data_IF_421885282071
#
_entry.id   IF_421885282071
#
_cell.length_a   1.000
_cell.length_b   1.000
_cell.length_c   1.000
_cell.angle_alpha   90.00
_cell.angle_beta   90.00
_cell.angle_gamma   90.00
#
_symmetry.space_group_name_H-M   'P 1'
#
loop_
_entity.id
_entity.type
_entity.pdbx_description
1 polymer ?
#
# COMPACT_ATOMS: atom_id res chain seq x y z
N UNK A 1 1.85 -10.70 -4.49
CA UNK A 1 3.41 -10.44 -4.64
C UNK A 1 4.14 -9.48 -3.60
N UNK A 2 4.81 -9.62 -2.74
CA UNK A 2 5.30 -8.25 -2.05
C UNK A 2 6.79 -7.47 -2.67
N UNK A 3 6.59 -6.31 -2.37
CA UNK A 3 7.57 -5.41 -3.25
C UNK A 3 9.15 -5.50 -2.18
N UNK A 4 10.37 -4.88 -2.49
CA UNK A 4 11.18 -5.18 -2.07
C UNK A 4 11.40 -4.18 -0.68
N UNK A 5 11.85 -4.23 0.08
CA UNK A 5 11.94 -3.35 1.43
C UNK A 5 12.85 -2.53 1.00
N UNK A 6 12.73 -1.48 1.48
CA UNK A 6 13.11 0.23 1.33
C UNK A 6 13.58 0.48 2.39
N UNK A 7 14.74 0.73 2.92
CA UNK A 7 14.98 1.11 4.29
C UNK A 7 15.07 2.92 4.38
N UNK A 8 14.47 3.28 4.78
CA UNK A 8 14.05 4.92 5.21
C UNK A 8 15.18 5.45 6.16
N UNK A 9 15.59 4.69 6.95
CA UNK A 9 15.74 5.12 8.38
C UNK A 9 15.02 6.03 9.13
N UNK A 10 14.26 6.10 8.94
CA UNK A 10 12.68 6.91 9.61
C UNK A 10 11.81 5.99 10.74
N UNK A 11 11.87 5.96 11.98
CA UNK A 11 11.25 5.04 13.06
C UNK A 11 10.26 5.26 13.06
N UNK A 12 9.32 6.43 12.29
CA UNK A 12 7.71 6.00 11.85
C UNK A 12 7.21 5.08 10.66
N UNK A 13 8.31 5.07 9.81
CA UNK A 13 7.79 4.26 8.73
C UNK A 13 7.99 2.68 8.89
N UNK A 14 6.62 2.12 8.78
CA UNK A 14 6.88 1.14 8.92
C UNK A 14 6.82 -0.24 7.79
N UNK A 15 7.34 -1.57 7.26
CA UNK A 15 7.15 -2.37 6.46
C UNK A 15 6.00 -3.48 7.05
N UNK A 16 5.26 -3.91 6.41
CA UNK A 16 4.20 -5.13 6.81
C UNK A 16 4.97 -6.21 5.87
N UNK A 17 5.61 -6.97 7.05
CA UNK A 17 6.15 -8.33 5.54
C UNK A 17 4.90 -9.79 5.81
N UNK A 18 5.11 -10.05 4.58
CA UNK A 18 3.75 -10.95 4.38
C UNK A 18 2.11 -10.47 4.53
N UNK A 19 1.10 -11.25 5.03
CA UNK A 19 -0.06 -10.40 4.41
C UNK A 19 -0.23 -9.08 5.63
N UNK A 20 -1.64 -8.26 5.10
CA UNK A 20 -2.37 -7.62 6.39
C UNK A 20 -2.18 -6.11 5.69
N UNK A 21 -3.07 -5.11 6.27
CA UNK A 21 -3.28 -3.61 5.91
C UNK A 21 -3.19 -3.10 7.05
N UNK A 22 -2.63 -2.06 7.39
CA UNK A 22 -3.04 -0.92 8.61
C UNK A 22 -4.36 -0.43 8.10
N UNK A 23 -5.15 -0.50 9.31
CA UNK A 23 -6.32 0.28 9.44
C UNK A 23 -6.12 1.37 9.99
N UNK A 24 -6.78 2.44 9.05
CA UNK A 24 -7.00 4.57 9.19
C UNK A 24 -8.14 4.35 9.64
N UNK A 25 -8.36 5.51 10.18
CA UNK A 25 -9.69 6.25 10.16
C UNK A 25 -9.31 7.80 9.55
N UNK A 26 -10.51 7.89 8.52
CA UNK A 26 -11.05 9.09 7.58
C UNK A 26 -11.57 10.28 8.61
N UNK A 27 -11.66 11.50 7.91
CA UNK A 27 -12.01 12.14 8.97
C UNK A 27 -13.63 12.22 8.77
N UNK A 28 -14.22 11.55 7.86
CA UNK A 28 -15.49 11.19 7.59
C UNK A 28 -15.54 10.25 9.01
N UNK A 29 -14.70 9.65 9.33
CA UNK A 29 -15.26 8.35 10.36
C UNK A 29 -15.47 7.15 9.88
N UNK A 30 -15.01 6.77 8.79
CA UNK A 30 -15.10 5.64 8.44
C UNK A 30 -13.89 4.98 8.15
N UNK A 31 -13.79 3.35 8.24
CA UNK A 31 -12.28 2.99 7.97
C UNK A 31 -11.93 3.07 6.60
N UNK A 32 -10.35 3.04 6.37
CA UNK A 32 -9.83 2.71 5.23
C UNK A 32 -8.81 1.77 5.90
N UNK A 33 -8.06 1.16 4.66
CA UNK A 33 -7.14 0.01 4.72
C UNK A 33 -5.83 0.37 4.04
N UNK A 34 -4.40 0.20 4.09
CA UNK A 34 -4.02 0.69 3.61
C UNK A 34 -1.96 -0.09 3.66
N UNK A 35 -1.74 -0.75 3.07
CA UNK A 35 -0.06 -0.88 3.01
C UNK A 35 0.85 -0.17 3.14
N UNK A 36 0.71 1.62 2.81
CA UNK A 36 1.78 2.20 3.00
C UNK A 36 1.67 2.46 4.54
N UNK A 37 2.96 2.85 4.87
CA UNK A 37 3.39 2.58 6.32
C UNK A 37 4.18 4.10 6.81
N UNK A 38 4.08 4.88 5.69
CA UNK A 38 4.78 6.26 5.64
C UNK A 38 4.00 6.99 7.00
N UNK A 39 4.57 6.72 7.94
CA UNK A 39 3.39 7.50 9.24
C UNK A 39 3.99 8.71 9.32
N UNK A 40 3.36 9.55 9.92
CA UNK A 40 4.22 11.05 10.37
C UNK A 40 3.54 11.65 11.93
N UNK A 41 4.09 12.36 12.19
CA UNK A 41 3.23 12.92 13.59
C UNK A 41 2.93 14.15 13.61
N UNK A 42 0.98 13.50 14.11
CA UNK A 42 0.33 15.14 13.75
C UNK A 42 0.55 16.02 14.78
N UNK A 43 0.06 16.96 15.37
CA UNK A 43 0.42 18.20 16.23
C UNK A 43 -0.02 17.90 17.37
N UNK A 44 -1.17 16.82 17.83
CA UNK A 44 -1.42 16.04 18.98
C UNK A 44 -1.10 14.79 19.06
N UNK A 45 0.58 14.70 18.52
CA UNK A 45 1.55 13.80 18.32
C UNK A 45 0.90 12.22 18.08
N UNK A 46 -0.36 12.12 17.50
CA UNK A 46 -1.09 10.69 16.79
C UNK A 46 -0.73 10.34 15.43
N UNK A 47 -0.24 9.32 15.26
CA UNK A 47 0.03 9.07 14.18
C UNK A 47 -0.31 8.91 12.99
N UNK A 48 -0.34 9.95 11.89
CA UNK A 48 -1.31 9.84 10.79
C UNK A 48 -0.18 9.74 9.54
N UNK A 49 -1.40 8.70 8.57
CA UNK A 49 -0.86 8.87 6.96
C UNK A 49 -0.33 10.34 6.54
N UNK A 50 0.62 10.60 5.56
CA UNK A 50 1.23 11.26 4.87
C UNK A 50 -0.37 12.18 4.18
N UNK A 51 -1.59 11.33 3.89
CA UNK A 51 -3.10 12.17 3.60
C UNK A 51 -3.81 12.66 5.07
N UNK A 52 -3.14 12.29 6.37
CA UNK A 52 -3.43 13.21 7.63
C UNK A 52 -5.00 12.01 7.97
N UNK A 53 -4.56 10.22 7.68
CA UNK A 53 -5.96 9.89 8.01
C UNK A 53 -4.99 8.91 9.35
N UNK A 54 -5.68 9.27 10.44
CA UNK A 54 -5.08 8.41 11.43
C UNK A 54 -4.84 7.23 11.76
N UNK A 55 -3.97 6.15 12.11
CA UNK A 55 -3.86 4.88 12.14
C UNK A 55 -4.90 4.34 13.22
N UNK A 56 -5.19 3.34 13.73
CA UNK A 56 -6.15 2.33 14.23
C UNK A 56 -5.55 1.42 14.63
N UNK A 57 -5.51 1.03 16.35
CA UNK A 57 -6.01 1.77 17.10
C UNK A 57 -5.03 2.94 17.21
N UNK A 58 -6.16 4.27 17.86
CA UNK A 58 -5.01 5.52 17.75
C UNK A 58 -3.77 5.38 18.95
N UNK A 59 -2.84 5.56 18.00
CA UNK A 59 -1.38 5.42 18.76
C UNK A 59 -0.96 7.41 18.96
N UNK A 60 -0.63 7.46 20.09
CA UNK A 60 -0.30 8.81 20.13
C UNK A 60 1.29 8.84 21.38
N UNK A 61 2.00 9.82 20.47
CA UNK A 61 3.41 9.83 20.92
C UNK A 61 3.26 10.72 21.65
N UNK A 62 4.10 10.73 22.62
CA UNK A 62 4.23 12.10 24.29
C UNK A 62 5.11 12.97 23.29
N UNK A 63 4.74 14.52 23.23
CA UNK A 63 5.60 15.23 22.89
C UNK A 63 7.09 15.10 23.28
N UNK A 64 7.03 14.46 24.56
CA UNK A 64 8.46 14.57 25.35
C UNK A 64 9.50 13.46 24.96
N UNK A 65 8.70 12.62 23.65
CA UNK A 65 9.98 11.23 23.41
C UNK A 65 10.50 11.71 22.11
N UNK A 66 11.90 11.20 22.47
CA UNK A 66 12.60 11.47 21.69
C UNK A 66 13.28 10.46 20.24
N UNK A 67 12.73 9.35 20.73
CA UNK A 67 12.87 7.89 19.58
C UNK A 67 11.54 7.38 19.73
N UNK A 68 11.21 6.45 18.69
CA UNK A 68 9.80 5.74 18.54
C UNK A 68 10.92 4.59 18.23
N UNK A 69 10.07 3.34 18.94
CA UNK A 69 10.54 1.91 18.44
C UNK A 69 9.04 1.18 17.99
N UNK A 70 9.05 0.69 17.10
CA UNK A 70 8.14 -0.64 16.82
C UNK A 70 8.61 -1.74 16.29
N UNK A 71 8.16 -2.64 17.39
CA UNK A 71 8.55 -4.10 17.14
C UNK A 71 7.99 -4.97 16.16
N UNK A 72 8.73 -6.24 15.78
CA UNK A 72 7.52 -7.05 14.76
C UNK A 72 6.43 -7.11 14.82
N UNK A 73 5.83 -7.33 17.02
CA UNK A 73 4.65 -7.74 17.09
C UNK A 73 3.54 -6.76 17.43
N UNK A 74 4.04 -5.17 16.50
CA UNK A 74 3.06 -4.15 16.36
C UNK A 74 3.25 -3.33 17.84
N UNK A 75 3.53 -4.12 18.70
CA UNK A 75 4.43 -2.61 19.99
C UNK A 75 5.25 -2.15 19.86
N UNK A 76 4.46 -0.52 19.70
CA UNK A 76 4.86 0.65 20.32
C UNK A 76 5.50 1.30 21.10
N UNK A 77 7.05 1.67 21.34
CA UNK A 77 7.52 1.87 22.41
C UNK A 77 8.34 3.45 22.36
N UNK A 78 8.31 4.31 22.92
CA UNK A 78 8.60 5.76 23.38
C UNK A 78 9.70 5.94 24.04
N UNK A 79 10.55 6.39 24.01
CA UNK A 79 11.85 6.42 24.45
C UNK A 79 11.45 8.09 24.98
N UNK A 80 11.49 8.62 26.37
CA UNK A 80 11.37 9.70 26.73
C UNK A 80 12.22 10.60 26.89
N UNK A 81 12.53 11.60 27.27
CA UNK A 81 13.81 12.62 27.23
C UNK A 81 13.77 12.73 29.24
N UNK A 82 15.56 11.89 29.61
CA UNK A 82 15.47 11.50 30.78
C UNK A 82 15.07 10.46 31.30
N UNK A 83 14.28 9.71 30.55
CA UNK A 83 14.65 8.40 31.27
C UNK A 83 14.89 6.90 30.05
N UNK A 84 15.99 6.09 30.47
CA UNK A 84 16.34 5.44 29.98
C UNK A 84 15.52 3.98 29.72
N UNK A 85 14.49 4.22 30.11
CA UNK A 85 13.46 3.02 29.33
C UNK A 85 12.48 3.65 28.69
N UNK A 86 12.40 2.89 27.43
CA UNK A 86 11.33 2.72 26.50
C UNK A 86 9.66 2.10 27.31
N UNK A 87 8.74 3.32 26.71
CA UNK A 87 7.29 3.00 27.60
C UNK A 87 6.65 2.78 26.56
N UNK A 88 5.85 1.91 26.72
CA UNK A 88 4.93 1.02 25.71
C UNK A 88 3.67 1.75 25.57
N UNK A 89 3.65 2.79 24.59
CA UNK A 89 2.37 3.57 24.16
C UNK A 89 0.86 3.02 23.26
N UNK A 90 1.08 1.94 22.81
CA UNK A 90 0.30 1.08 22.23
C UNK A 90 0.75 0.04 21.32
N UNK A 91 -0.47 -0.46 20.44
CA UNK A 91 0.17 -1.67 19.62
C UNK A 91 -0.66 -1.72 18.40
N UNK A 92 0.16 -1.19 17.57
CA UNK A 92 -0.34 -1.73 15.76
C UNK A 92 -0.95 -3.18 15.85
N UNK A 93 -2.41 -3.13 15.40
CA UNK A 93 -2.97 -4.15 14.92
C UNK A 93 -3.24 -4.26 13.46
N UNK A 94 -3.13 -5.11 12.85
CA UNK A 94 -3.22 -5.44 11.12
C UNK A 94 -4.62 -6.01 10.66
N UNK A 95 -5.25 -5.70 9.98
CA UNK A 95 -6.70 -6.52 8.89
C UNK A 95 -6.40 -7.08 7.56
N UNK A 96 -6.11 -8.30 8.12
CA UNK A 96 -6.30 -9.32 7.58
C UNK A 96 -8.02 -9.46 6.76
N UNK A 97 -7.73 -10.08 5.41
CA UNK A 97 -9.23 -9.90 4.47
C UNK A 97 -9.10 -11.62 4.33
N UNK A 98 -10.22 -12.38 4.25
CA UNK A 98 -10.24 -13.57 3.74
C UNK A 98 -10.18 -13.33 2.31
N UNK A 99 -10.63 -12.37 1.36
CA UNK A 99 -10.15 -12.35 0.02
C UNK A 99 -9.97 -10.46 -0.44
N UNK A 100 -8.60 -10.35 -0.17
CA UNK A 100 -7.75 -9.38 -0.35
C UNK A 100 -8.13 -8.63 -1.95
N UNK A 101 -8.35 -9.27 -2.85
CA UNK A 101 -8.68 -9.26 -4.08
C UNK A 101 -10.36 -8.36 -4.60
N UNK A 102 -11.08 -8.77 -3.29
CA UNK A 102 -12.28 -8.25 -3.78
C UNK A 102 -12.41 -6.86 -2.55
N UNK A 103 -11.31 -6.08 -1.78
CA UNK A 103 -11.23 -5.10 -1.80
C UNK A 103 -11.15 -4.14 -3.01
N UNK A 104 -12.23 -2.84 -2.13
CA UNK A 104 -12.21 -1.52 -3.13
C UNK A 104 -11.37 -0.66 -3.15
N UNK A 105 -11.10 -0.13 -4.50
CA UNK A 105 -9.70 0.76 -4.38
C UNK A 105 -9.94 2.56 -4.22
N UNK A 106 -9.78 3.03 -2.93
CA UNK A 106 -10.39 4.74 -3.67
C UNK A 106 -9.32 5.12 -3.41
N UNK A 107 -8.36 5.03 -4.09
CA UNK A 107 -7.54 5.82 -4.39
C UNK A 107 -6.44 5.89 -3.31
N UNK A 108 -5.07 6.95 -3.77
CA UNK A 108 -3.85 7.05 -2.62
C UNK A 108 -3.29 5.87 -1.90
N UNK A 109 -3.29 4.78 -2.19
CA UNK A 109 -2.89 3.48 -1.95
C UNK A 109 -4.27 3.23 -0.62
N UNK A 110 -5.28 3.41 -0.67
CA UNK A 110 -6.12 2.73 0.36
C UNK A 110 -7.41 2.18 -0.60
N UNK A 111 -8.25 1.39 0.70
CA UNK A 111 -8.50 0.29 0.36
C UNK A 111 -9.98 0.33 0.81
N UNK A 112 -10.79 0.10 0.54
CA UNK A 112 -12.57 0.18 1.78
C UNK A 112 -12.76 -1.39 1.48
N UNK A 113 -13.60 -1.86 2.61
CA UNK A 113 -13.82 -3.58 2.42
C UNK A 113 -15.47 -3.28 1.50
N UNK A 114 -15.23 -4.47 0.94
CA UNK A 114 -16.88 -5.08 -0.01
C UNK A 114 -17.23 -5.87 0.19
N UNK A 115 -18.85 -6.42 0.22
CA UNK A 115 -19.10 -7.55 0.41
C UNK A 115 -18.34 -9.10 -0.42
N UNK A 116 -17.65 -8.83 -1.71
CA UNK A 116 -16.90 -9.62 -2.03
C UNK A 116 -15.18 -9.83 -1.32
N UNK A 117 -14.84 -9.10 -0.43
CA UNK A 117 -13.47 -8.59 0.57
C UNK A 117 -14.34 -9.44 1.54
N UNK A 118 -15.25 -9.89 1.95
CA UNK A 118 -15.26 -9.91 3.50
C UNK A 118 -15.48 -9.16 4.42
N UNK A 119 -15.29 -9.19 5.68
CA UNK A 119 -15.15 -8.33 6.92
C UNK A 119 -13.38 -8.41 7.17
N UNK A 120 -12.82 -7.75 7.96
CA UNK A 120 -11.82 -7.13 8.16
C UNK A 120 -11.66 -7.96 9.29
N UNK A 121 -10.67 -9.39 9.51
CA UNK A 121 -10.57 -9.40 10.88
C UNK A 121 -8.99 -8.56 11.23
N UNK A 122 -9.58 -7.97 12.58
CA UNK A 122 -8.34 -7.16 13.04
C UNK A 122 -7.17 -8.33 14.25
N UNK A 123 -6.23 -8.22 13.69
CA UNK A 123 -5.21 -9.31 15.04
C UNK A 123 -3.58 -8.50 15.19
N UNK A 124 -3.17 -8.95 15.72
CA UNK A 124 -1.66 -8.70 16.11
C UNK A 124 -0.96 -9.26 14.60
N UNK A 125 0.04 -8.71 14.39
CA UNK A 125 1.45 -9.02 13.58
C UNK A 125 1.64 -10.71 14.02
N UNK A 126 2.31 -11.26 12.99
CA UNK A 126 2.44 -12.57 13.57
C UNK A 126 1.42 -13.83 13.84
N UNK A 127 0.25 -12.85 14.52
CA UNK A 127 -0.91 -14.21 14.41
C UNK A 127 -1.60 -14.29 13.50
N UNK A 128 -2.15 -15.47 13.54
CA UNK A 128 -3.64 -15.53 12.57
C UNK A 128 -3.45 -15.64 10.87
N UNK A 129 -1.93 -15.58 10.92
CA UNK A 129 -1.70 -15.49 9.36
C UNK A 129 -1.41 -14.25 8.94
N UNK A 130 -1.63 -13.23 9.75
CA UNK A 130 -0.90 -11.74 9.69
C UNK A 130 0.91 -11.87 9.63
N UNK A 131 1.39 -11.18 8.72
CA UNK A 131 2.21 -10.75 8.31
C UNK A 131 3.21 -9.78 10.24
N UNK A 132 4.64 -10.04 9.68
CA UNK A 132 5.13 -9.41 11.33
C UNK A 132 5.69 -7.92 10.46
N UNK A 133 5.79 -6.98 11.22
CA UNK A 133 6.28 -5.45 11.01
C UNK A 133 7.30 -5.20 10.90
N UNK A 134 8.46 -4.51 10.36
CA UNK A 134 9.78 -4.05 10.00
C UNK A 134 9.43 -2.78 10.36
N UNK A 135 9.76 -1.95 11.38
CA UNK A 135 10.31 -0.67 11.40
C UNK A 135 11.58 -0.14 10.88
N UNK A 136 11.45 1.32 10.38
CA UNK A 136 12.59 1.96 9.27
C UNK A 136 12.52 1.51 7.67
N UNK A 137 11.76 0.66 7.55
CA UNK A 137 11.70 0.49 6.02
C UNK A 137 9.95 0.89 5.61
N UNK A 138 10.52 0.46 3.99
CA UNK A 138 8.66 0.99 3.24
C UNK A 138 8.75 -0.06 2.79
N UNK A 139 7.65 -0.23 1.69
CA UNK A 139 7.27 -1.26 0.92
C UNK A 139 7.46 -0.67 -0.46
N UNK A 140 8.72 -1.18 -1.25
CA UNK A 140 8.78 -0.76 -2.72
C UNK A 140 7.81 -1.62 -3.68
N UNK A 141 7.59 -0.59 -4.60
CA UNK A 141 6.73 -1.28 -5.85
C UNK A 141 7.10 -2.23 -6.49
N UNK A 142 6.34 -3.58 -6.64
CA UNK A 142 6.67 -4.87 -6.72
C UNK A 142 6.50 -5.07 -8.16
N UNK A 143 6.37 -3.80 -9.10
CA UNK A 143 6.43 -3.34 -10.74
C UNK A 143 8.10 -3.06 -11.17
N UNK A 144 8.21 -4.30 -11.83
CA UNK A 144 9.87 -3.53 -12.35
C UNK A 144 9.44 -2.64 -13.82
N UNK A 145 10.08 -2.02 -13.85
CA UNK A 145 10.12 -0.30 -14.90
C UNK A 145 10.37 -1.17 -16.39
N UNK A 146 11.28 -1.75 -16.21
CA UNK A 146 11.99 -2.66 -17.44
C UNK A 146 10.76 -3.48 -17.78
N UNK A 147 10.78 -4.13 -16.81
CA UNK A 147 8.95 -5.31 -17.82
C UNK A 147 7.94 -4.64 -17.96
N UNK A 148 8.06 -3.49 -17.58
CA UNK A 148 6.56 -2.87 -18.36
C UNK A 148 6.97 -2.08 -19.06
N UNK A 149 8.19 -1.42 -19.46
CA UNK A 149 8.49 -1.04 -21.13
C UNK A 149 8.23 -1.86 -21.72
N UNK A 150 9.29 -3.15 -21.98
CA UNK A 150 8.51 -4.31 -22.80
C UNK A 150 7.13 -4.75 -22.61
N UNK A 151 6.06 -4.52 -21.98
CA UNK A 151 4.98 -5.06 -22.48
C UNK A 151 4.24 -3.97 -22.74
N UNK A 152 4.80 -2.56 -22.99
CA UNK A 152 3.91 -1.83 -23.74
C UNK A 152 5.06 -1.43 -25.11
N UNK A 153 5.90 -1.59 -25.54
CA UNK A 153 6.75 -1.89 -26.56
C UNK A 153 6.04 -3.15 -27.28
N UNK A 154 5.55 -4.33 -26.93
CA UNK A 154 5.12 -5.34 -27.43
C UNK A 154 3.46 -4.92 -27.28
N UNK A 155 2.61 -4.11 -27.06
CA UNK A 155 1.38 -3.66 -27.06
C UNK A 155 1.25 -2.50 -27.97
N UNK A 156 2.32 -1.69 -28.24
CA UNK A 156 2.65 -1.04 -29.38
C UNK A 156 2.81 -1.52 -30.55
N UNK A 157 3.73 -2.49 -30.94
CA UNK A 157 4.14 -3.64 -31.73
C UNK A 157 3.08 -4.27 -32.53
N UNK A 158 2.32 -4.48 -32.08
CA UNK A 158 0.79 -5.23 -31.68
C UNK A 158 -0.30 -4.45 -32.42
N UNK A 159 0.18 -3.09 -32.04
CA UNK A 159 -0.75 -1.73 -32.56
C UNK A 159 -0.80 -1.64 -33.49
N UNK A 160 0.53 -1.52 -33.64
CA UNK A 160 1.00 -0.96 -35.03
C UNK A 160 0.75 -2.31 -36.21
N UNK A 161 1.15 -3.47 -35.89
CA UNK A 161 0.68 -4.67 -36.81
C UNK A 161 -0.83 -4.58 -36.91
N UNK A 162 -1.22 -4.31 -36.29
CA UNK A 162 -3.01 -4.76 -36.44
C UNK A 162 -3.27 -3.25 -37.17
N UNK A 163 -2.70 -1.81 -36.89
CA UNK A 163 -3.09 -1.10 -37.54
C UNK A 163 -2.40 -0.98 -39.11
N UNK A 164 -1.52 -2.13 -39.36
CA UNK A 164 -0.92 -1.75 -40.80
C UNK A 164 -1.86 -2.74 -41.69
N UNK A 165 -2.29 -3.99 -40.89
CA UNK A 165 -2.95 -5.03 -41.46
C UNK A 165 -4.62 -4.74 -41.56
N UNK A 166 -5.19 -3.22 -41.22
CA UNK A 166 -6.49 -2.37 -41.70
C UNK A 166 -5.87 -1.91 -42.93
N UNK A 167 -4.25 -0.97 -42.36
CA UNK A 167 -4.39 -0.62 -44.14
C UNK A 167 -3.73 -1.31 -45.30
N UNK A 168 -3.57 -2.15 -45.06
CA UNK A 168 -3.24 -3.65 -46.44
C UNK A 168 -4.46 -3.71 -46.67
N UNK A 169 -5.86 -4.32 -45.86
CA UNK A 169 -7.14 -4.24 -46.28
C UNK A 169 -7.80 -3.04 -46.46
N UNK A 170 -7.78 -2.11 -46.39
CA UNK A 170 -8.07 -1.06 -47.56
C UNK A 170 -7.50 -0.94 -48.44
N UNK A 171 -6.92 -0.82 -48.70
CA UNK A 171 -5.27 -0.91 -50.14
C UNK A 171 -6.07 -1.97 -50.93
N UNK A 172 -6.51 -3.09 -50.44
CA UNK A 172 -6.94 -4.50 -51.27
C UNK A 172 -8.37 -3.91 -51.67
N UNK A 173 -9.07 -3.79 -50.78
CA UNK A 173 -10.58 -3.05 -51.21
C UNK A 173 -10.58 -1.98 -52.48
N UNK A 174 -9.90 -0.62 -52.17
CA UNK A 174 -9.43 0.64 -52.98
C UNK A 174 -9.02 -0.49 -54.57
N UNK A 175 -8.07 -1.41 -54.41
CA UNK A 175 -7.81 -1.87 -55.63
C UNK A 175 -8.97 -2.63 -56.00
N UNK A 176 -9.63 -3.62 -55.27
CA UNK A 176 -10.86 -3.92 -55.91
C UNK A 176 -11.86 -3.14 -56.68
N UNK A 177 -11.89 -2.08 -56.26
CA UNK A 177 -13.02 -1.00 -56.28
C UNK A 177 -12.61 -0.21 -57.56
N UNK A 178 -11.08 -0.21 -57.95
CA UNK A 178 -10.75 0.42 -59.30
C UNK A 178 -11.27 -0.38 -60.42
N UNK A 179 -10.52 -2.03 -60.36
CA UNK A 179 -10.78 -2.82 -61.18
C UNK A 179 -12.79 -3.35 -61.83
N UNK A 180 -13.27 -3.05 -61.17
CA UNK A 180 -15.05 -2.91 -61.48
C UNK A 180 -15.20 -1.56 -62.18
N UNK A 181 -14.23 -1.02 -63.02
CA UNK A 181 -14.68 0.07 -63.72
C UNK A 181 -14.44 -0.63 -65.44
#
# INVERSE_FOLDING_TARGET
AQGAALNTNNSSDVMVVGEGFFQVLKPDGSFAYTRDGSFKKDSNGALVTSAGYKLQPEIVVPANATTINILKDGTVEATISGQSVAQTIGKITLAVFPNPAGLNRIGGNLWTESNASGTANLVAPETDGAGGLMAGYLEGSNVSVVEEMVRMISAQRAYEINSKAIQTSDDMLQTLNTLKR
#
